data_IF_026069976524
#
_entry.id   IF_026069976524
#
_cell.length_a   1.000
_cell.length_b   1.000
_cell.length_c   1.000
_cell.angle_alpha   90.00
_cell.angle_beta   90.00
_cell.angle_gamma   90.00
#
_symmetry.space_group_name_H-M   'P 1'
#
loop_
_entity.id
_entity.type
_entity.pdbx_description
1 polymer ?
#
# COMPACT_ATOMS: atom_id res chain seq x y z
N UNK A 1 14.86 -66.88 11.34
CA UNK A 1 14.80 -65.70 10.74
C UNK A 1 14.24 -64.94 10.48
N UNK A 2 13.96 -63.77 11.53
CA UNK A 2 12.70 -62.63 11.42
C UNK A 2 12.70 -61.49 10.40
N UNK A 3 12.16 -61.29 9.31
CA UNK A 3 11.91 -60.52 8.61
C UNK A 3 11.43 -59.28 9.58
N UNK A 4 12.04 -58.08 9.69
CA UNK A 4 11.81 -56.32 10.12
C UNK A 4 11.03 -56.14 8.83
N UNK A 5 10.33 -55.34 9.01
CA UNK A 5 9.36 -54.76 8.27
C UNK A 5 9.22 -53.23 8.45
N UNK A 6 10.20 -52.32 7.66
CA UNK A 6 10.67 -50.86 7.61
C UNK A 6 9.32 -49.77 6.93
N UNK A 7 8.14 -49.50 8.20
CA UNK A 7 7.22 -48.83 7.75
C UNK A 7 8.15 -47.22 7.24
N UNK A 8 8.23 -46.70 5.84
CA UNK A 8 8.43 -45.76 5.88
C UNK A 8 7.54 -44.59 5.86
N UNK A 9 7.69 -43.51 6.86
CA UNK A 9 6.47 -42.73 6.88
C UNK A 9 6.87 -42.01 5.60
N UNK A 10 5.70 -41.40 5.02
CA UNK A 10 6.39 -40.32 4.19
C UNK A 10 5.59 -39.56 4.68
N UNK A 11 6.41 -38.43 5.26
CA UNK A 11 5.91 -37.19 5.56
C UNK A 11 5.30 -36.13 4.56
N UNK A 12 3.93 -36.39 4.07
CA UNK A 12 3.34 -35.32 3.07
C UNK A 12 3.74 -33.67 3.88
N UNK A 13 4.41 -33.31 3.24
CA UNK A 13 4.99 -32.11 3.39
C UNK A 13 3.16 -30.93 2.22
N UNK A 14 2.40 -30.52 3.25
CA UNK A 14 1.60 -29.91 3.35
C UNK A 14 1.93 -28.25 2.56
N UNK A 15 2.43 -27.88 1.77
CA UNK A 15 2.38 -26.72 1.32
C UNK A 15 1.22 -26.14 1.26
N UNK A 16 0.56 -25.67 2.14
CA UNK A 16 -0.66 -24.47 2.39
C UNK A 16 -0.01 -23.54 1.85
N UNK A 17 -0.56 -23.74 0.00
CA UNK A 17 -0.90 -22.55 -0.48
C UNK A 17 -1.55 -21.05 -0.05
N UNK A 18 -0.84 -20.62 1.09
CA UNK A 18 -1.15 -18.94 1.11
C UNK A 18 -1.98 -18.40 -0.12
N UNK A 19 -3.57 -18.49 0.02
CA UNK A 19 -4.21 -17.97 -1.44
C UNK A 19 -4.27 -16.50 -1.14
N UNK A 20 -3.23 -15.72 -1.16
CA UNK A 20 -2.81 -14.31 -1.11
C UNK A 20 -4.30 -13.52 -1.93
N UNK A 21 -4.88 -13.25 -1.24
CA UNK A 21 -6.25 -12.50 -2.18
C UNK A 21 -5.76 -10.93 -2.07
N UNK A 22 -6.34 -10.15 -3.48
CA UNK A 22 -5.93 -8.89 -3.36
C UNK A 22 -5.98 -8.27 -2.10
N UNK A 23 -7.93 -8.79 -1.96
CA UNK A 23 -7.90 -7.75 -0.85
C UNK A 23 -8.52 -9.10 0.26
N UNK A 24 -8.23 -8.33 1.72
CA UNK A 24 -8.43 -9.33 2.80
C UNK A 24 -8.42 -8.11 3.91
N UNK A 25 -9.86 -7.68 4.17
CA UNK A 25 -10.21 -6.31 4.89
C UNK A 25 -10.31 -7.34 6.38
N UNK A 26 -10.02 -6.47 7.43
CA UNK A 26 -10.00 -6.75 9.04
C UNK A 26 -10.55 -5.36 9.22
N UNK A 27 -11.64 -6.12 10.07
CA UNK A 27 -12.37 -5.08 11.01
C UNK A 27 -12.09 -4.70 12.66
N UNK A 28 -11.21 -5.71 13.02
CA UNK A 28 -10.47 -5.45 14.40
C UNK A 28 -9.27 -5.17 13.96
N UNK A 29 -8.82 -3.82 15.10
CA UNK A 29 -7.52 -3.45 15.42
C UNK A 29 -6.86 -4.57 16.26
N UNK A 30 -6.02 -5.65 15.78
CA UNK A 30 -4.90 -6.84 16.21
C UNK A 30 -4.40 -5.98 17.73
N UNK A 31 -3.72 -4.24 16.78
CA UNK A 31 -2.61 -3.81 17.69
C UNK A 31 -3.11 -2.35 17.91
N UNK A 32 -2.98 -1.19 18.76
CA UNK A 32 -3.39 -0.07 19.22
C UNK A 32 -2.00 0.97 19.30
N UNK A 33 -1.66 1.96 18.67
CA UNK A 33 -1.18 3.40 18.86
C UNK A 33 -0.64 2.91 20.23
N UNK A 34 -1.48 3.51 21.17
CA UNK A 34 -1.27 3.23 22.26
C UNK A 34 -0.39 1.98 23.31
N UNK A 35 -0.02 1.27 22.66
CA UNK A 35 0.69 0.05 23.22
C UNK A 35 1.88 0.15 22.62
N UNK A 36 2.07 0.86 22.04
CA UNK A 36 3.70 1.52 20.86
C UNK A 36 4.10 3.07 22.48
N UNK A 37 3.34 3.56 23.22
CA UNK A 37 3.11 4.81 23.46
C UNK A 37 3.02 5.83 22.74
N UNK A 38 2.62 5.86 21.31
CA UNK A 38 2.24 6.35 20.35
C UNK A 38 0.93 7.38 20.65
N UNK A 39 0.87 8.76 20.52
CA UNK A 39 -0.12 9.97 20.57
C UNK A 39 -0.52 10.03 19.47
N UNK A 40 -1.80 9.90 19.30
CA UNK A 40 -2.23 9.93 17.74
C UNK A 40 -3.96 10.67 18.23
N UNK A 41 -4.68 11.31 17.02
CA UNK A 41 -5.93 11.87 17.17
C UNK A 41 -6.17 11.09 16.02
N UNK A 42 -7.54 9.99 16.17
CA UNK A 42 -8.71 9.78 15.49
C UNK A 42 -9.77 10.61 15.03
N UNK A 43 -9.64 10.82 13.95
CA UNK A 43 -11.04 11.38 13.07
C UNK A 43 -11.68 10.77 11.94
N UNK A 44 -12.79 11.29 11.68
CA UNK A 44 -13.52 10.74 10.38
C UNK A 44 -13.61 11.38 9.69
N UNK A 45 -13.70 10.62 8.09
CA UNK A 45 -13.15 11.92 7.05
C UNK A 45 -14.52 11.31 6.31
N UNK A 46 -15.79 12.18 5.56
CA UNK A 46 -16.46 11.60 4.80
C UNK A 46 -15.63 12.03 3.47
N UNK A 47 -16.27 10.81 2.21
CA UNK A 47 -15.86 10.63 0.67
C UNK A 47 -16.80 11.83 0.29
N UNK A 48 -16.94 12.13 -1.01
CA UNK A 48 -17.75 12.64 -1.78
C UNK A 48 -18.82 11.71 -2.22
N UNK A 49 -18.47 10.02 -1.70
CA UNK A 49 -19.96 9.37 -2.14
C UNK A 49 -20.38 8.83 -1.11
N UNK A 50 -20.30 9.74 0.07
CA UNK A 50 -21.23 9.78 1.47
C UNK A 50 -20.46 8.44 2.29
N UNK A 51 -19.27 8.06 1.94
CA UNK A 51 -18.88 6.93 3.09
C UNK A 51 -17.81 7.53 3.95
N UNK A 52 -17.44 6.81 5.14
CA UNK A 52 -17.11 7.80 6.15
C UNK A 52 -15.92 6.45 6.73
N UNK A 53 -14.86 7.46 6.53
CA UNK A 53 -13.35 6.33 6.53
C UNK A 53 -13.03 7.11 8.33
N UNK A 54 -12.37 5.71 8.77
CA UNK A 54 -11.70 6.32 9.98
C UNK A 54 -9.99 6.56 9.68
N UNK A 55 -9.60 7.29 10.24
CA UNK A 55 -8.15 7.71 9.99
C UNK A 55 -7.06 8.38 11.58
N UNK A 56 -6.27 7.88 11.65
CA UNK A 56 -5.57 8.29 12.60
C UNK A 56 -4.04 9.13 12.24
N UNK A 57 -4.14 10.06 12.98
CA UNK A 57 -3.34 11.52 12.55
C UNK A 57 -1.91 11.38 13.94
N UNK A 58 -0.69 11.57 13.61
CA UNK A 58 0.25 11.05 14.43
C UNK A 58 1.07 12.40 14.06
N UNK A 59 1.24 12.75 15.16
CA UNK A 59 2.58 14.21 14.87
C UNK A 59 4.20 13.78 15.33
N UNK A 60 5.08 14.42 14.37
CA UNK A 60 6.02 13.95 15.02
C UNK A 60 6.69 14.64 16.17
N UNK A 61 7.20 14.31 17.20
CA UNK A 61 8.17 15.60 18.37
C UNK A 61 9.29 16.90 17.76
N UNK A 62 9.71 16.11 15.99
CA UNK A 62 10.33 17.11 15.59
C UNK A 62 9.50 18.34 14.85
N UNK A 63 10.39 19.54 15.08
CA UNK A 63 9.54 20.96 13.91
C UNK A 63 9.65 20.53 12.62
N UNK A 64 8.41 20.21 12.33
CA UNK A 64 8.14 19.74 10.74
C UNK A 64 6.76 20.13 10.29
N UNK A 65 6.91 20.62 9.05
CA UNK A 65 5.84 20.71 8.53
C UNK A 65 5.80 19.46 7.49
N UNK A 66 6.46 18.67 7.10
CA UNK A 66 5.93 17.71 6.40
C UNK A 66 4.98 16.31 6.56
N UNK A 67 4.25 15.75 6.06
CA UNK A 67 3.08 14.97 6.14
C UNK A 67 3.37 14.03 4.96
N UNK A 68 3.35 13.16 5.51
CA UNK A 68 2.92 11.53 4.41
C UNK A 68 1.69 10.99 5.31
N UNK A 69 0.86 10.50 3.79
CA UNK A 69 -0.24 9.25 3.77
C UNK A 69 0.16 8.13 3.66
N UNK A 70 -0.12 7.25 4.97
CA UNK A 70 0.01 5.84 4.50
C UNK A 70 -1.30 5.29 3.64
N UNK A 71 -0.79 4.41 2.84
CA UNK A 71 -2.08 3.51 1.86
C UNK A 71 -2.01 2.34 2.26
N UNK A 72 -2.69 1.44 3.10
CA UNK A 72 -2.60 0.54 3.50
C UNK A 72 -2.59 -0.66 2.25
N UNK A 73 -1.92 -2.22 2.46
CA UNK A 73 -1.55 -3.22 1.04
C UNK A 73 -2.82 -3.90 0.94
N UNK A 74 -3.83 -3.42 1.43
CA UNK A 74 -5.25 -4.31 1.05
C UNK A 74 -5.46 -5.50 1.91
N UNK A 75 -4.44 -6.08 2.76
CA UNK A 75 -4.74 -7.05 3.51
C UNK A 75 -4.47 -6.33 4.81
N UNK A 76 -5.17 -7.03 5.63
CA UNK A 76 -5.47 -6.18 7.41
C UNK A 76 -6.57 -4.77 7.16
N UNK A 77 -5.73 -3.93 8.10
CA UNK A 77 -6.41 -2.28 8.03
C UNK A 77 -5.21 -1.52 8.74
N UNK A 78 -5.29 -0.61 8.92
CA UNK A 78 -4.10 0.97 8.96
C UNK A 78 -3.31 0.22 9.88
N UNK A 79 -3.98 -0.06 10.95
CA UNK A 79 -2.88 -0.88 12.29
C UNK A 79 -1.65 -1.78 11.97
N UNK A 80 -1.66 -2.76 11.05
CA UNK A 80 -0.84 -3.13 10.21
C UNK A 80 0.39 -2.29 9.82
N UNK A 81 0.38 -1.08 9.59
CA UNK A 81 1.23 0.26 9.62
C UNK A 81 2.20 0.75 10.47
N UNK A 82 1.66 0.56 11.58
CA UNK A 82 2.04 0.95 12.98
C UNK A 82 3.64 1.18 13.20
N UNK A 83 4.50 0.42 12.83
CA UNK A 83 5.62 0.44 12.79
C UNK A 83 6.38 1.08 11.27
N UNK A 84 6.19 0.93 10.41
CA UNK A 84 6.11 1.75 9.36
C UNK A 84 5.98 3.39 9.66
N UNK A 85 4.69 3.23 10.28
CA UNK A 85 4.62 5.00 10.92
C UNK A 85 5.38 5.46 11.87
N UNK A 86 5.96 4.97 12.86
CA UNK A 86 6.51 5.44 13.78
C UNK A 86 8.40 5.36 13.27
N UNK A 87 8.36 4.45 12.06
CA UNK A 87 9.47 5.13 11.55
C UNK A 87 9.41 6.50 10.71
N UNK A 88 8.53 6.87 10.14
CA UNK A 88 8.48 8.09 9.42
C UNK A 88 8.45 9.64 10.51
N UNK A 89 7.90 9.29 11.78
CA UNK A 89 7.73 10.22 12.72
C UNK A 89 9.11 9.81 13.42
N UNK A 90 9.90 9.31 13.59
CA UNK A 90 10.97 9.25 13.55
C UNK A 90 12.18 9.73 12.79
N UNK A 91 11.71 9.58 11.64
CA UNK A 91 12.53 10.22 10.68
C UNK A 91 12.21 11.93 10.53
N UNK A 92 11.00 12.31 11.10
CA UNK A 92 10.27 13.79 11.31
C UNK A 92 9.13 14.21 10.08
N UNK A 93 8.70 12.87 10.00
CA UNK A 93 7.55 13.64 8.89
C UNK A 93 5.93 12.77 10.27
N UNK A 94 5.02 14.20 9.87
CA UNK A 94 3.63 13.82 10.83
C UNK A 94 3.53 12.61 9.69
N UNK A 95 2.36 11.92 10.04
CA UNK A 95 2.03 10.52 9.84
C UNK A 95 0.24 10.89 9.75
N UNK A 96 -0.38 10.54 8.46
CA UNK A 96 -1.77 10.33 8.18
C UNK A 96 -1.66 8.56 7.58
N UNK A 97 -2.64 7.63 8.71
CA UNK A 97 -3.09 6.75 8.31
C UNK A 97 -4.56 6.56 8.30
N UNK A 98 -5.37 5.46 7.19
CA UNK A 98 -6.19 5.81 6.98
C UNK A 98 -6.65 4.48 6.90
N UNK A 99 -8.30 4.00 7.20
CA UNK A 99 -8.46 2.13 6.52
C UNK A 99 -9.30 3.26 5.38
N UNK A 100 -9.68 2.03 4.12
CA UNK A 100 -9.93 1.67 3.40
C UNK A 100 -11.72 1.79 3.63
N UNK A 101 -12.77 2.32 3.14
CA UNK A 101 -14.30 1.46 3.08
C UNK A 101 -14.25 -0.03 2.98
N UNK A 102 -14.80 -0.68 4.37
CA UNK A 102 -14.75 -1.84 4.31
C UNK A 102 -13.72 -2.25 5.61
N UNK A 103 -12.99 -1.51 5.79
CA UNK A 103 -11.69 -1.86 6.46
C UNK A 103 -12.03 -1.35 8.23
N UNK A 104 -11.28 -1.94 8.84
CA UNK A 104 -11.36 -1.23 10.61
C UNK A 104 -12.55 -0.64 10.92
N UNK A 105 -12.65 0.68 11.11
CA UNK A 105 -13.74 1.41 11.71
C UNK A 105 -14.49 2.57 10.69
N UNK A 106 -13.54 1.97 9.58
CA UNK A 106 -14.75 2.69 8.28
C UNK A 106 -15.85 2.26 7.96
N UNK A 107 -16.83 3.02 7.06
CA UNK A 107 -17.46 2.42 6.47
C UNK A 107 -18.12 1.39 6.74
N UNK A 108 -18.93 0.56 6.31
CA UNK A 108 -19.37 -0.71 5.58
C UNK A 108 -19.32 -1.06 3.94
N UNK A 109 -18.64 -1.64 3.43
CA UNK A 109 -18.61 -1.58 2.38
C UNK A 109 -18.52 -3.30 2.01
N UNK A 110 -19.11 -4.26 0.79
CA UNK A 110 -19.15 -5.58 0.53
C UNK A 110 -17.58 -5.76 -0.08
N UNK A 111 -16.53 -6.52 0.59
CA UNK A 111 -15.59 -6.83 -0.52
C UNK A 111 -15.82 -8.10 -0.59
N UNK A 112 -15.71 -8.34 -1.99
CA UNK A 112 -15.53 -9.63 -2.44
C UNK A 112 -13.69 -10.04 -3.29
N UNK A 113 -13.31 -11.23 -2.51
CA UNK A 113 -12.05 -11.39 -2.38
C UNK A 113 -11.54 -11.78 -4.18
N UNK A 114 -12.22 -12.13 -4.92
CA UNK A 114 -11.93 -12.00 -6.41
C UNK A 114 -11.21 -11.12 -7.36
N UNK A 115 -12.47 -9.81 -6.64
CA UNK A 115 -12.26 -8.49 -7.06
C UNK A 115 -10.35 -7.80 -6.58
N UNK A 116 -9.58 -7.30 -7.70
CA UNK A 116 -8.64 -6.55 -7.27
C UNK A 116 -8.38 -5.65 -6.56
N UNK A 117 -9.59 -4.84 -7.28
CA UNK A 117 -9.59 -3.50 -6.29
C UNK A 117 -11.18 -2.85 -7.03
N UNK A 118 -11.33 -1.92 -6.16
CA UNK A 118 -12.74 -1.02 -5.78
C UNK A 118 -12.25 0.54 -6.43
N UNK A 119 -12.94 1.05 -7.62
CA UNK A 119 -12.80 2.42 -8.05
C UNK A 119 -13.10 3.54 -6.77
N UNK A 120 -14.11 2.96 -5.25
CA UNK A 120 -13.97 3.60 -4.55
C UNK A 120 -12.93 3.91 -3.50
N UNK A 121 -11.74 3.34 -3.58
CA UNK A 121 -10.86 3.19 -2.77
C UNK A 121 -10.30 4.48 -3.20
N UNK A 122 -9.53 4.88 -5.35
CA UNK A 122 -9.70 6.22 -5.34
C UNK A 122 -9.74 7.34 -4.39
N UNK A 123 -11.45 7.40 -4.15
CA UNK A 123 -12.27 8.01 -3.55
C UNK A 123 -11.91 7.99 -2.07
N UNK A 124 -11.83 7.07 -1.84
CA UNK A 124 -10.85 7.28 -0.25
C UNK A 124 -9.93 8.10 0.12
N UNK A 125 -8.42 7.80 -0.99
CA UNK A 125 -7.49 8.84 -0.51
C UNK A 125 -7.22 9.50 -1.22
N UNK A 126 -8.51 10.28 -2.00
CA UNK A 126 -8.44 11.72 -2.49
C UNK A 126 -9.16 12.71 -1.13
N UNK A 127 -10.58 11.69 -0.71
CA UNK A 127 -10.77 12.83 0.36
C UNK A 127 -9.91 12.40 1.28
N UNK A 128 -8.60 11.84 1.96
CA UNK A 128 -7.99 11.62 3.09
C UNK A 128 -7.07 13.32 2.67
N UNK A 129 -6.54 13.04 1.57
CA UNK A 129 -5.84 14.04 0.85
C UNK A 129 -6.66 15.67 0.56
N UNK A 130 -7.81 15.39 0.28
CA UNK A 130 -8.88 16.95 0.61
C UNK A 130 -8.48 17.16 2.24
N UNK A 131 -8.80 16.02 3.27
CA UNK A 131 -9.36 17.07 4.44
C UNK A 131 -7.83 17.52 5.03
N UNK A 132 -6.69 16.69 4.90
CA UNK A 132 -5.55 17.35 4.77
C UNK A 132 -5.32 19.28 4.51
N UNK A 133 -5.76 19.16 3.19
CA UNK A 133 -5.77 20.81 2.55
C UNK A 133 -6.71 21.30 3.33
N UNK A 134 -8.24 20.89 3.00
CA UNK A 134 -9.04 21.54 3.52
C UNK A 134 -9.31 22.24 5.14
N UNK A 135 -8.98 20.86 5.99
CA UNK A 135 -9.45 21.06 7.17
C UNK A 135 -8.43 21.39 8.30
N UNK A 136 -6.93 20.72 7.70
CA UNK A 136 -5.49 21.04 8.35
C UNK A 136 -4.80 21.99 7.66
N UNK A 137 -4.80 22.89 6.45
CA UNK A 137 -4.66 23.66 5.45
C UNK A 137 -3.11 22.99 5.09
N UNK A 138 -2.90 22.07 4.83
CA UNK A 138 -1.80 21.18 4.85
C UNK A 138 -1.74 20.86 3.33
N UNK A 139 -0.85 21.80 2.81
CA UNK A 139 -1.40 22.07 1.15
C UNK A 139 0.22 21.17 0.74
N UNK A 140 0.81 20.62 1.18
CA UNK A 140 2.03 19.93 0.54
C UNK A 140 2.06 18.52 1.05
N UNK A 141 2.33 17.33 0.85
CA UNK A 141 2.34 16.24 1.29
C UNK A 141 3.14 15.11 0.72
N UNK A 142 3.64 13.65 1.09
CA UNK A 142 4.10 12.37 0.40
C UNK A 142 3.37 11.70 0.63
N UNK A 143 3.15 10.52 -0.70
CA UNK A 143 2.40 9.86 -0.12
C UNK A 143 3.49 8.02 -0.02
N UNK A 144 2.84 7.52 0.71
CA UNK A 144 3.18 5.64 0.61
C UNK A 144 2.11 4.87 0.58
N UNK A 145 2.67 3.87 -0.30
CA UNK A 145 1.43 2.81 0.02
C UNK A 145 2.35 1.59 -0.46
N UNK A 146 1.52 0.92 0.14
CA UNK A 146 2.16 -1.34 0.15
C UNK A 146 1.17 -1.82 -1.06
N UNK A 147 1.69 -2.68 -1.78
CA UNK A 147 0.70 -3.12 -2.77
C UNK A 147 -0.42 -2.59 -3.61
N UNK A 148 -1.81 -2.71 -3.25
CA UNK A 148 -2.85 -2.39 -3.28
C UNK A 148 -2.48 -0.97 -3.41
N UNK A 149 -2.34 0.05 -1.54
CA UNK A 149 -1.90 1.33 -1.37
C UNK A 149 -1.17 1.94 -2.76
N UNK A 150 0.00 1.42 -3.01
CA UNK A 150 1.06 1.74 -3.97
C UNK A 150 1.05 1.71 -4.98
N UNK A 151 -0.31 1.55 -5.53
CA UNK A 151 -0.96 1.44 -7.44
C UNK A 151 -1.85 2.87 -7.09
N UNK A 152 -2.63 2.47 -5.62
CA UNK A 152 -3.67 3.92 -5.12
C UNK A 152 -2.69 5.20 -5.18
N UNK A 153 -1.48 5.18 -4.44
CA UNK A 153 -0.52 6.38 -4.33
C UNK A 153 0.03 6.96 -5.64
N UNK A 154 -0.08 6.04 -6.41
CA UNK A 154 0.43 6.48 -8.17
C UNK A 154 -0.88 7.21 -8.59
N UNK A 155 -1.76 6.32 -8.93
CA UNK A 155 -3.15 6.78 -9.38
C UNK A 155 -3.49 7.90 -9.08
N UNK A 156 -3.66 8.07 -7.70
CA UNK A 156 -4.02 9.77 -7.08
C UNK A 156 -3.03 10.55 -7.17
N UNK A 157 -1.83 10.23 -7.03
CA UNK A 157 -0.48 11.31 -6.44
C UNK A 157 -0.05 11.87 -7.69
N UNK A 158 -0.24 11.29 -8.88
CA UNK A 158 0.32 11.95 -10.37
C UNK A 158 -0.90 12.78 -10.29
N UNK A 159 -1.76 12.99 -10.35
CA UNK A 159 -3.08 13.52 -10.63
C UNK A 159 -3.38 14.44 -9.57
N UNK A 160 -2.44 14.52 -8.60
CA UNK A 160 -2.65 15.63 -7.70
C UNK A 160 -1.48 17.00 -7.56
N UNK A 161 -1.75 18.23 -7.07
CA UNK A 161 -0.55 19.24 -7.50
C UNK A 161 -0.06 19.47 -6.00
N UNK A 162 -0.94 18.98 -4.74
CA UNK A 162 -0.05 18.01 -3.66
C UNK A 162 0.79 17.51 -3.07
N UNK A 163 0.86 16.51 -4.04
CA UNK A 163 1.70 15.72 -4.05
C UNK A 163 2.78 16.06 -4.51
N UNK A 164 4.09 15.85 -3.52
CA UNK A 164 5.23 16.04 -3.38
C UNK A 164 6.06 15.20 -3.73
N UNK A 165 6.05 13.70 -3.58
CA UNK A 165 6.61 12.58 -3.70
C UNK A 165 6.08 11.31 -3.41
N UNK A 166 5.79 10.33 -4.21
CA UNK A 166 5.50 8.82 -3.77
C UNK A 166 6.22 8.04 -3.63
N UNK A 167 6.04 7.42 -2.49
CA UNK A 167 7.14 5.94 -2.13
C UNK A 167 5.51 4.99 -2.69
N UNK A 168 5.57 4.16 -3.83
CA UNK A 168 4.99 2.67 -3.76
C UNK A 168 5.60 1.39 -3.65
N UNK A 169 5.60 0.93 -2.53
CA UNK A 169 6.47 -0.35 -2.80
C UNK A 169 5.34 -1.18 -3.59
N UNK A 170 6.07 -2.66 -3.97
CA UNK A 170 5.34 -3.78 -5.13
C UNK A 170 4.03 -3.01 -5.48
N UNK A 171 3.98 -1.86 -5.69
CA UNK A 171 2.55 -1.14 -7.25
C UNK A 171 2.47 -1.98 -8.16
N UNK A 172 0.91 -2.35 -8.08
CA UNK A 172 0.08 -3.01 -9.21
C UNK A 172 0.52 -1.86 -10.74
N UNK A 173 0.59 -2.10 -11.71
CA UNK A 173 0.72 -1.35 -13.25
C UNK A 173 -0.60 -0.68 -13.58
N UNK A 174 -1.19 -1.95 -13.92
CA UNK A 174 -2.51 -1.54 -14.57
C UNK A 174 -3.52 -3.18 -14.60
N UNK A 175 -5.18 -3.00 -14.72
CA UNK A 175 -6.07 -3.96 -14.72
C UNK A 175 -5.61 -4.78 -15.45
N UNK A 176 -5.85 -4.40 -16.70
CA UNK A 176 -5.54 -5.27 -17.79
C UNK A 176 -4.20 -6.44 -17.76
N UNK A 177 -3.12 -5.57 -17.14
CA UNK A 177 -2.16 -6.56 -17.16
C UNK A 177 -1.69 -7.02 -15.49
N UNK A 178 -2.45 -6.73 -14.95
CA UNK A 178 -2.65 -7.14 -13.74
C UNK A 178 -3.78 -8.87 -13.79
N UNK A 179 -4.67 -8.61 -14.81
CA UNK A 179 -5.29 -9.76 -15.31
C UNK A 179 -5.21 -10.60 -15.66
N UNK A 180 -3.56 -10.86 -16.36
CA UNK A 180 -3.33 -11.51 -17.80
C UNK A 180 -2.38 -12.12 -16.82
N UNK A 181 -1.46 -11.62 -15.66
CA UNK A 181 -0.72 -12.12 -15.09
C UNK A 181 -1.21 -13.12 -14.03
N UNK A 182 -2.43 -12.51 -13.16
CA UNK A 182 -3.13 -13.59 -12.58
C UNK A 182 -3.73 -14.64 -12.97
N UNK A 183 -3.81 -14.46 -14.08
CA UNK A 183 -4.54 -15.87 -14.81
C UNK A 183 -3.10 -16.44 -14.62
N UNK A 184 -2.56 -16.31 -15.41
CA UNK A 184 -0.62 -16.92 -15.62
C UNK A 184 -0.17 -17.39 -14.55
N UNK A 185 -0.12 -16.98 -13.26
CA UNK A 185 0.99 -16.85 -11.86
C UNK A 185 -0.40 -18.10 -11.11
N UNK A 186 -1.97 -17.73 -11.22
CA UNK A 186 -2.95 -18.18 -10.44
C UNK A 186 -4.08 -19.50 -10.75
N UNK A 187 -3.90 -19.01 -12.00
CA UNK A 187 -4.84 -20.06 -12.79
C UNK A 187 -6.46 -19.47 -12.96
N UNK A 188 -6.73 -18.13 -12.23
CA UNK A 188 -8.08 -17.55 -12.11
C UNK A 188 -8.31 -16.60 -12.62
N UNK A 189 -9.17 -16.34 -13.12
CA UNK A 189 -10.09 -14.84 -13.75
C UNK A 189 -9.88 -13.82 -12.44
N UNK A 190 -9.40 -12.69 -12.89
CA UNK A 190 -9.24 -11.57 -12.01
C UNK A 190 -10.55 -10.82 -12.11
N UNK A 191 -11.38 -10.17 -11.19
CA UNK A 191 -12.56 -9.77 -11.69
C UNK A 191 -12.25 -8.15 -11.79
N UNK A 192 -12.44 -6.71 -12.73
CA UNK A 192 -11.88 -5.88 -13.04
C UNK A 192 -13.56 -5.12 -12.60
N UNK A 193 -13.99 -4.31 -11.52
CA UNK A 193 -15.14 -3.62 -11.84
C UNK A 193 -15.28 -2.65 -12.28
N UNK A 194 -16.69 -2.39 -12.41
CA UNK A 194 -17.51 -1.56 -13.95
C UNK A 194 -16.69 -0.52 -13.05
N UNK A 195 -16.84 0.89 -13.90
CA UNK A 195 -16.85 2.06 -13.79
C UNK A 195 -15.61 2.50 -13.68
N UNK A 196 -14.69 1.44 -13.48
CA UNK A 196 -13.17 2.11 -13.55
C UNK A 196 -12.19 3.38 -14.09
N UNK A 197 -11.98 3.95 -14.02
CA UNK A 197 -11.25 5.18 -15.08
C UNK A 197 -9.83 4.89 -14.90
N UNK A 198 -9.34 4.66 -16.03
CA UNK A 198 -7.83 4.29 -16.58
C UNK A 198 -7.43 5.33 -15.86
N UNK A 199 -7.45 6.77 -16.07
CA UNK A 199 -6.90 7.68 -15.78
C UNK A 199 -5.95 7.58 -14.65
N UNK A 200 -6.29 6.66 -13.46
CA UNK A 200 -6.09 6.73 -12.25
C UNK A 200 -5.71 4.82 -12.14
N UNK A 201 -5.49 4.22 -13.07
CA UNK A 201 -4.69 3.03 -13.24
C UNK A 201 -2.99 3.56 -13.32
N UNK A 202 -1.99 3.07 -12.36
CA UNK A 202 -0.64 4.00 -12.22
C UNK A 202 0.24 3.98 -13.55
N UNK A 203 -0.49 3.02 -14.70
CA UNK A 203 0.99 3.74 -15.96
C UNK A 203 0.09 4.36 -16.63
N UNK A 204 -0.92 5.32 -16.75
CA UNK A 204 -1.57 6.09 -17.48
C UNK A 204 -1.31 7.07 -16.79
N UNK A 205 -1.50 6.83 -15.29
CA UNK A 205 -1.51 8.13 -14.29
C UNK A 205 0.19 8.52 -14.31
N UNK A 206 0.74 7.70 -14.28
CA UNK A 206 2.30 8.00 -14.75
C UNK A 206 2.47 9.06 -15.94
N UNK A 207 1.76 8.55 -16.60
CA UNK A 207 1.98 9.27 -18.33
C UNK A 207 1.43 10.70 -17.87
N UNK A 208 0.84 11.44 -17.55
CA UNK A 208 0.03 12.66 -17.12
C UNK A 208 0.74 13.35 -16.14
N UNK A 209 1.73 12.91 -15.45
CA UNK A 209 2.20 13.47 -13.77
C UNK A 209 1.94 14.76 -14.09
N UNK A 210 1.49 15.17 -12.89
CA UNK A 210 1.34 16.84 -12.68
C UNK A 210 2.35 17.64 -12.21
N UNK A 211 2.55 18.74 -12.82
CA UNK A 211 3.94 19.39 -12.17
C UNK A 211 3.58 19.66 -10.79
N UNK A 212 4.86 19.78 -10.41
CA UNK A 212 5.00 19.80 -9.19
C UNK A 212 5.35 18.34 -8.13
N UNK A 213 5.03 17.31 -8.55
CA UNK A 213 5.84 16.09 -8.27
C UNK A 213 7.14 15.79 -8.69
N UNK A 214 8.40 15.68 -7.29
CA UNK A 214 9.37 15.83 -6.77
C UNK A 214 10.19 14.61 -7.16
N UNK A 215 9.46 13.09 -7.28
CA UNK A 215 9.86 11.97 -7.66
C UNK A 215 9.26 11.21 -7.15
N UNK A 216 9.14 9.39 -7.60
CA UNK A 216 8.53 8.21 -7.21
C UNK A 216 9.63 7.54 -7.11
N UNK A 217 9.57 7.03 -6.05
CA UNK A 217 10.74 5.73 -5.79
C UNK A 217 9.59 4.78 -5.57
N UNK A 218 10.09 3.41 -6.32
CA UNK A 218 9.42 2.08 -6.65
C UNK A 218 10.53 1.11 -6.09
N UNK A 219 9.43 0.18 -4.76
CA UNK A 219 10.15 -0.42 -4.28
C UNK A 219 9.51 -2.09 -4.22
N UNK A 220 10.68 -3.01 -4.86
CA UNK A 220 10.08 -4.30 -5.31
C UNK A 220 10.81 -5.40 -4.90
N UNK A 221 10.06 -6.59 -4.81
CA UNK A 221 11.23 -7.80 -4.78
C UNK A 221 11.75 -8.43 -6.34
N UNK A 222 12.64 -8.43 -6.36
CA UNK A 222 13.10 -9.37 -7.30
C UNK A 222 12.38 -10.84 -7.39
N UNK A 223 12.17 -11.54 -6.72
CA UNK A 223 11.32 -12.83 -6.75
C UNK A 223 9.80 -13.00 -6.87
N UNK A 224 9.12 -11.32 -6.40
CA UNK A 224 7.77 -11.84 -6.69
C UNK A 224 7.06 -12.55 -7.90
N UNK A 225 6.31 -13.15 -7.85
CA UNK A 225 5.66 -13.74 -8.99
C UNK A 225 4.76 -13.09 -9.73
N UNK A 226 4.01 -11.86 -9.19
CA UNK A 226 2.94 -11.06 -9.77
C UNK A 226 3.66 -9.63 -10.45
N UNK A 227 4.66 -9.40 -9.72
CA UNK A 227 4.89 -8.08 -9.85
C UNK A 227 6.52 -7.66 -9.56
N UNK A 228 7.39 -8.03 -10.49
CA UNK A 228 8.62 -7.75 -10.72
C UNK A 228 9.52 -6.65 -11.13
N UNK A 229 10.65 -6.58 -11.03
CA UNK A 229 11.31 -5.70 -11.77
C UNK A 229 10.97 -5.16 -12.81
N UNK A 230 10.98 -6.33 -13.66
CA UNK A 230 10.39 -6.01 -14.95
C UNK A 230 8.90 -5.05 -15.24
N UNK A 231 8.48 -5.78 -14.81
CA UNK A 231 6.41 -5.29 -14.26
C UNK A 231 6.42 -3.64 -14.13
N UNK A 232 7.46 -3.37 -12.79
CA UNK A 232 8.02 -2.15 -12.85
C UNK A 232 8.29 -0.87 -13.87
N UNK A 233 8.21 -1.56 -14.84
CA UNK A 233 8.95 -0.59 -16.00
C UNK A 233 8.24 -0.17 -16.96
N UNK A 234 6.79 -0.83 -16.73
CA UNK A 234 5.76 0.32 -17.74
C UNK A 234 5.45 1.24 -16.34
N UNK A 235 5.79 1.22 -15.64
CA UNK A 235 5.49 2.94 -14.62
C UNK A 235 6.62 4.07 -15.03
N UNK A 236 6.77 4.58 -16.12
CA UNK A 236 7.73 5.29 -16.40
C UNK A 236 8.25 6.76 -15.76
N UNK A 237 7.19 6.79 -14.56
CA UNK A 237 7.07 7.98 -13.65
C UNK A 237 8.07 7.81 -12.87
N UNK A 238 8.88 6.87 -12.46
CA UNK A 238 9.69 6.32 -11.46
C UNK A 238 11.03 6.87 -11.85
N UNK A 239 11.57 7.75 -10.41
CA UNK A 239 12.45 8.01 -10.42
C UNK A 239 13.91 7.60 -9.91
N UNK A 240 13.96 6.64 -9.25
CA UNK A 240 14.39 5.96 -8.72
C UNK A 240 13.85 4.72 -8.53
N UNK A 241 14.21 3.21 -8.32
CA UNK A 241 14.04 1.83 -8.15
C UNK A 241 14.36 1.17 -6.76
N UNK A 242 14.32 0.89 -6.15
CA UNK A 242 14.80 0.04 -5.32
C UNK A 242 14.70 -1.45 -4.94
N UNK A 243 15.72 -2.23 -5.50
CA UNK A 243 15.26 -3.23 -5.38
C UNK A 243 15.65 -4.57 -4.17
N UNK A 244 15.02 -4.91 -3.35
CA UNK A 244 15.30 -5.61 -2.07
C UNK A 244 15.83 -6.15 -1.92
N UNK A 245 16.89 -6.70 -2.13
CA UNK A 245 17.70 -8.00 -1.99
C UNK A 245 16.78 -8.90 -1.42
N UNK A 246 16.87 -10.25 -1.47
CA UNK A 246 16.47 -11.34 -0.82
C UNK A 246 14.93 -11.33 -0.14
N UNK A 247 14.17 -10.35 -0.57
CA UNK A 247 12.95 -10.19 -0.36
C UNK A 247 12.30 -11.42 -1.07
N UNK A 248 11.33 -12.30 -0.03
CA UNK A 248 10.76 -13.12 -1.13
C UNK A 248 9.50 -12.54 -2.10
N UNK A 249 8.74 -11.66 -1.76
CA UNK A 249 7.40 -11.40 -2.37
C UNK A 249 7.75 -9.91 -1.81
N UNK A 250 6.85 -9.08 -2.72
CA UNK A 250 6.49 -7.05 -2.31
C UNK A 250 6.35 -6.93 -0.86
N UNK A 251 4.96 -8.07 -0.46
CA UNK A 251 4.41 -7.86 0.87
C UNK A 251 5.54 -7.83 1.92
N UNK A 252 6.56 -8.86 1.85
CA UNK A 252 7.84 -9.15 3.06
C UNK A 252 9.01 -7.56 2.57
N UNK A 253 8.87 -7.15 1.79
CA UNK A 253 9.50 -5.99 1.16
C UNK A 253 10.44 -5.06 2.69
N UNK A 254 9.53 -4.61 3.57
CA UNK A 254 10.05 -4.01 4.79
C UNK A 254 10.50 -5.07 5.92
N UNK A 255 9.43 -6.34 6.02
CA UNK A 255 10.21 -6.95 6.82
C UNK A 255 11.70 -7.84 6.86
N UNK A 256 11.57 -7.56 5.31
CA UNK A 256 13.40 -8.47 5.59
C UNK A 256 14.45 -7.39 5.51
N UNK A 257 14.49 -6.26 5.43
CA UNK A 257 15.62 -5.78 6.16
C UNK A 257 15.03 -4.27 6.68
N UNK A 258 14.34 -3.94 7.25
CA UNK A 258 13.78 -2.72 7.70
C UNK A 258 14.62 -1.69 8.40
N UNK A 259 15.81 -1.53 8.31
CA UNK A 259 16.60 -0.51 8.64
C UNK A 259 17.28 0.11 7.50
N UNK A 260 17.54 -1.03 6.33
CA UNK A 260 18.28 -0.33 4.81
C UNK A 260 17.00 0.08 4.31
N UNK A 261 15.44 -0.77 4.57
CA UNK A 261 14.59 -0.26 3.28
C UNK A 261 14.17 0.89 4.02
N UNK A 262 14.25 1.76 5.05
CA UNK A 262 13.94 2.84 5.39
C UNK A 262 14.92 3.99 5.39
N UNK A 263 16.10 3.65 5.31
CA UNK A 263 17.08 4.52 4.94
C UNK A 263 17.04 4.70 3.65
N UNK A 264 16.86 3.89 2.38
CA UNK A 264 16.41 4.20 1.39
C UNK A 264 15.19 5.32 0.90
N UNK A 265 14.03 4.90 1.83
CA UNK A 265 12.74 5.53 1.80
C UNK A 265 13.27 7.12 2.06
N UNK A 266 13.99 7.10 3.26
CA UNK A 266 14.42 8.52 3.74
C UNK A 266 15.45 9.40 3.24
N UNK A 267 16.45 8.69 2.19
CA UNK A 267 17.25 9.37 1.72
C UNK A 267 16.64 10.02 0.50
N UNK A 268 15.46 9.34 0.16
CA UNK A 268 14.63 9.69 -0.79
C UNK A 268 14.20 10.76 -0.91
N UNK A 269 12.98 10.79 0.46
CA UNK A 269 12.40 12.21 1.14
C UNK A 269 13.16 13.45 1.24
N UNK A 270 14.42 12.93 1.33
CA UNK A 270 15.16 14.14 1.68
C UNK A 270 15.49 15.04 0.09
N UNK A 271 16.03 14.35 -0.59
CA UNK A 271 16.57 14.65 -1.77
C UNK A 271 15.70 15.69 -2.96
#
# INVERSE_FOLDING_TARGET
MKMKSFFLLAAGVFFINNLSFALNPSREYKIKPEKYGMVYKEEKITTKDDATLNAWFFETTKKTTNWVIISGSGDGNMADNIEICNQFLSAGWNVCMYDYRGYGASSDFMIDPDTYIYPQFMNDLNAVADYLRKSRAITKFDLYGQNIGGGLSLGVGCNRTETRKIIADGPWTGLEQMKKKYKEVKGKELIIPFGYDKSFEPMYACDKMRPGLKGVLLIVSPKDEMLNPTDMKLLKCATQTYIVPNSPNNAENFATDKNFYFEKVSKFLVQ
#
